data_IF_204552993357
#
_entry.id   IF_204552993357
#
_cell.length_a   1.000
_cell.length_b   1.000
_cell.length_c   1.000
_cell.angle_alpha   90.00
_cell.angle_beta   90.00
_cell.angle_gamma   90.00
#
_symmetry.space_group_name_H-M   'P 1'
#
loop_
_entity.id
_entity.type
_entity.pdbx_description
1 polymer ?
#
# COMPACT_ATOMS: atom_id res chain seq x y z
N UNK A 1 -15.58 3.43 -12.55
CA UNK A 1 -13.58 3.71 -12.75
C UNK A 1 -12.94 2.64 -11.60
N UNK A 2 -11.97 2.23 -12.12
CA UNK A 2 -11.30 1.73 -11.56
C UNK A 2 -10.30 2.14 -10.58
N UNK A 3 -10.85 1.50 -8.66
CA UNK A 3 -10.40 1.96 -7.35
C UNK A 3 -9.03 2.54 -7.57
N UNK A 4 -8.44 3.34 -7.15
CA UNK A 4 -7.23 4.37 -6.85
C UNK A 4 -6.50 2.95 -5.83
N UNK A 5 -5.11 2.80 -6.50
CA UNK A 5 -4.30 1.98 -6.22
C UNK A 5 -2.61 2.50 -5.08
N UNK A 6 -2.98 2.17 -3.96
CA UNK A 6 -1.75 2.63 -3.00
C UNK A 6 -0.66 1.72 -2.80
N UNK A 7 0.44 1.87 -3.19
CA UNK A 7 1.79 0.82 -3.51
C UNK A 7 2.47 1.43 -2.49
N UNK A 8 2.71 0.90 -1.46
CA UNK A 8 3.58 0.97 -0.22
C UNK A 8 5.28 0.17 -0.73
N UNK A 9 6.51 1.40 -0.48
CA UNK A 9 7.81 0.82 -0.69
C UNK A 9 8.72 0.88 0.21
N UNK A 10 9.62 -0.36 1.17
CA UNK A 10 10.89 0.15 2.23
C UNK A 10 11.81 -0.94 1.78
N UNK A 11 12.31 -1.01 2.53
CA UNK A 11 13.68 -2.05 2.53
C UNK A 11 13.30 -3.16 3.30
N UNK A 12 11.99 -3.05 4.10
CA UNK A 12 11.24 -4.37 4.74
C UNK A 12 10.88 -5.63 3.38
N UNK A 13 11.06 -6.64 3.71
CA UNK A 13 10.65 -7.54 3.15
C UNK A 13 9.17 -8.05 3.37
N UNK A 14 8.13 -7.76 3.24
CA UNK A 14 7.04 -8.14 3.46
C UNK A 14 6.16 -8.56 2.12
N UNK A 15 5.35 -9.05 2.52
CA UNK A 15 3.80 -9.87 1.75
C UNK A 15 2.80 -8.39 1.61
N UNK A 16 1.91 -8.74 0.23
CA UNK A 16 0.81 -7.65 0.78
C UNK A 16 0.00 -7.91 1.94
N UNK A 17 -0.24 -8.84 2.42
CA UNK A 17 -1.15 -9.26 3.22
C UNK A 17 -0.43 -8.70 4.45
N UNK A 18 0.93 -8.97 4.85
CA UNK A 18 1.79 -8.59 6.10
C UNK A 18 1.51 -6.80 5.86
N UNK A 19 1.68 -6.22 5.25
CA UNK A 19 1.44 -4.79 4.92
C UNK A 19 -0.08 -4.37 5.42
N UNK A 20 -1.20 -4.89 4.71
CA UNK A 20 -2.29 -4.76 4.98
C UNK A 20 -2.60 -5.11 6.39
N UNK A 21 -2.19 -5.96 6.68
CA UNK A 21 -2.25 -6.26 8.67
C UNK A 21 -1.43 -5.22 9.33
N UNK A 22 -0.50 -5.09 9.08
CA UNK A 22 0.49 -3.72 9.49
C UNK A 22 -0.14 -2.08 9.06
N UNK A 23 -1.12 -1.92 8.34
CA UNK A 23 -1.60 -1.10 8.29
C UNK A 23 -3.34 -1.10 9.12
N UNK A 24 -3.82 -1.85 9.21
CA UNK A 24 -4.99 -2.40 9.96
C UNK A 24 -4.88 -2.29 11.55
N UNK A 25 -3.66 -3.05 11.54
CA UNK A 25 -3.05 -2.97 13.29
C UNK A 25 -2.70 -0.98 13.31
N UNK A 26 -2.30 -0.34 12.40
CA UNK A 26 -1.77 0.93 13.09
C UNK A 26 -3.23 2.36 12.69
N UNK A 27 -4.05 2.08 11.94
CA UNK A 27 -5.72 2.64 12.03
C UNK A 27 -6.04 2.20 13.43
N UNK A 28 -6.14 0.94 13.77
CA UNK A 28 -7.14 0.46 15.05
C UNK A 28 -6.34 0.95 16.02
N UNK A 29 -4.90 1.26 16.22
CA UNK A 29 -4.29 1.92 17.44
C UNK A 29 -4.21 3.38 17.32
N UNK A 30 -4.59 3.68 16.57
CA UNK A 30 -4.14 5.32 16.90
C UNK A 30 -5.60 6.37 16.25
N UNK A 31 -6.49 5.46 15.48
CA UNK A 31 -7.66 6.09 15.08
C UNK A 31 -8.96 5.79 16.21
N UNK A 32 -9.66 6.78 16.64
CA UNK A 32 -10.60 6.78 17.60
C UNK A 32 -11.77 5.55 17.02
N UNK A 33 -11.72 4.14 17.40
CA UNK A 33 -13.28 3.62 17.05
C UNK A 33 -14.14 4.06 16.37
N UNK A 34 -14.65 5.30 17.50
CA UNK A 34 -15.70 5.81 16.65
C UNK A 34 -15.48 6.63 15.31
N UNK A 35 -14.58 7.09 14.83
CA UNK A 35 -13.96 7.29 13.17
C UNK A 35 -13.82 5.94 12.46
N UNK A 36 -13.64 5.11 13.11
CA UNK A 36 -13.73 3.68 11.76
C UNK A 36 -15.02 3.13 11.35
N UNK A 37 -15.19 3.81 10.12
CA UNK A 37 -16.18 2.74 9.82
C UNK A 37 -15.80 1.46 9.19
N UNK A 38 -15.96 0.34 9.06
CA UNK A 38 -15.39 -1.21 9.41
C UNK A 38 -15.07 -1.45 7.99
N UNK A 39 -16.64 -1.21 7.22
CA UNK A 39 -16.53 -1.57 5.84
C UNK A 39 -15.49 -1.10 5.20
N UNK A 40 -15.82 0.83 5.12
CA UNK A 40 -14.37 1.55 4.80
C UNK A 40 -13.15 1.31 4.54
N UNK A 41 -12.88 0.87 5.70
CA UNK A 41 -11.78 0.04 6.22
C UNK A 41 -11.17 -1.16 5.43
N UNK A 42 -12.42 -1.94 5.39
CA UNK A 42 -12.34 -3.03 4.53
C UNK A 42 -11.44 -2.78 2.85
N UNK A 43 -12.11 -1.52 2.31
CA UNK A 43 -12.44 -0.74 1.10
C UNK A 43 -10.95 -0.67 0.76
N UNK A 44 -10.47 0.38 2.12
CA UNK A 44 -9.21 0.97 1.73
C UNK A 44 -8.59 -0.07 1.64
N UNK A 45 -7.77 -1.00 2.76
CA UNK A 45 -6.76 -1.92 2.74
C UNK A 45 -6.86 -2.79 1.20
N UNK A 46 -7.68 -2.94 0.87
CA UNK A 46 -8.18 -3.82 -0.09
C UNK A 46 -7.12 -2.81 -1.43
N UNK A 47 -6.70 -1.79 -1.16
CA UNK A 47 -6.03 -0.93 -2.34
C UNK A 47 -4.64 -0.40 -2.27
N UNK A 48 -4.20 -1.38 -0.46
CA UNK A 48 -2.83 -1.25 -0.20
C UNK A 48 -2.35 -2.48 -1.05
N UNK A 49 -0.47 -2.45 -1.63
CA UNK A 49 -0.28 -3.49 -2.29
C UNK A 49 1.06 -3.06 -1.81
N UNK A 50 2.77 -3.93 -1.37
CA UNK A 50 3.46 -3.60 -1.21
C UNK A 50 4.62 -4.00 -2.21
N UNK A 51 5.55 -3.84 -2.24
CA UNK A 51 7.06 -3.46 -2.90
C UNK A 51 8.20 -3.04 -2.64
N UNK A 52 9.10 -4.41 -1.81
CA UNK A 52 10.06 -4.28 -1.00
C UNK A 52 11.07 -3.81 -1.91
N UNK A 53 12.21 -2.42 -1.83
CA UNK A 53 12.67 -1.42 -2.54
C UNK A 53 13.66 -1.03 -2.05
N UNK A 54 15.03 -0.93 -2.02
CA UNK A 54 16.12 0.06 -1.63
C UNK A 54 16.27 1.32 -2.62
N UNK A 55 15.74 2.50 -2.08
CA UNK A 55 16.08 3.72 -2.88
C UNK A 55 17.40 4.03 -3.04
N UNK A 56 18.41 3.42 -1.95
CA UNK A 56 19.88 3.68 -2.34
C UNK A 56 20.64 2.58 -3.65
N UNK A 57 20.41 1.47 -3.17
CA UNK A 57 21.16 0.63 -4.25
C UNK A 57 19.77 0.25 -5.48
N UNK A 58 19.07 0.57 -5.46
CA UNK A 58 18.09 0.59 -6.75
C UNK A 58 17.22 -0.45 -7.04
N UNK A 59 17.89 -1.63 -5.55
CA UNK A 59 17.13 -3.09 -5.63
C UNK A 59 15.70 -2.69 -5.21
N UNK A 60 14.70 -3.84 -6.54
CA UNK A 60 13.49 -3.40 -6.26
C UNK A 60 12.73 -2.88 -7.09
N UNK A 61 13.72 -1.92 -7.64
CA UNK A 61 12.58 -0.39 -8.51
C UNK A 61 12.03 -1.25 -9.82
N UNK A 62 12.37 -2.45 -10.82
CA UNK A 62 11.99 -3.10 -11.36
C UNK A 62 10.69 -3.56 -10.89
N UNK A 63 10.83 -4.63 -10.05
CA UNK A 63 9.45 -5.03 -9.51
C UNK A 63 8.23 -3.84 -9.29
N UNK A 64 9.00 -2.77 -8.65
CA UNK A 64 7.85 -1.41 -8.40
C UNK A 64 7.37 -1.10 -9.69
N UNK A 65 8.09 -0.73 -10.89
CA UNK A 65 8.16 -0.17 -11.82
C UNK A 65 6.92 -1.00 -12.83
N UNK A 66 7.44 -2.41 -12.51
CA UNK A 66 6.06 -3.47 -12.85
C UNK A 66 4.68 -3.43 -11.98
N UNK A 67 4.77 -2.84 -11.04
CA UNK A 67 3.64 -2.81 -10.11
C UNK A 67 2.97 -1.63 -10.35
N UNK A 68 3.49 -0.84 -10.92
CA UNK A 68 3.10 0.50 -11.21
C UNK A 68 2.22 0.07 -12.14
N UNK A 69 3.14 0.00 -13.53
CA UNK A 69 2.30 -0.64 -14.83
C UNK A 69 2.71 0.80 -15.56
N UNK A 70 1.99 0.40 -17.00
CA UNK A 70 1.96 1.06 -17.93
C UNK A 70 0.57 2.00 -17.89
N UNK A 71 0.28 3.30 -17.73
CA UNK A 71 -0.72 3.56 -17.24
C UNK A 71 -1.14 5.45 -17.53
N UNK A 72 -2.16 5.73 -18.08
CA UNK A 72 -2.69 6.87 -18.03
C UNK A 72 -3.03 7.64 -16.97
N UNK A 73 -3.36 6.89 -15.40
CA UNK A 73 -3.33 7.54 -14.67
C UNK A 73 -2.97 8.30 -14.27
N UNK A 74 -3.25 9.50 -13.56
CA UNK A 74 -2.37 10.53 -12.46
C UNK A 74 -1.65 9.68 -11.72
N UNK A 75 -0.34 10.20 -11.64
CA UNK A 75 0.52 9.35 -10.21
C UNK A 75 0.88 10.72 -8.93
N UNK A 76 0.87 10.55 -8.13
CA UNK A 76 1.33 11.24 -6.92
C UNK A 76 2.44 10.32 -6.50
N UNK A 77 3.72 11.27 -5.81
CA UNK A 77 4.84 10.23 -5.58
C UNK A 77 5.24 10.84 -4.34
#
# INVERSE_FOLDING_TARGET
SEPTRIIGTSRAKMTDAEFQAFARQAISSHVKPADIDQKELEVFLARLSYVSADATSGAGFDKLKKAIGDSDRIRAF
#
